data_IF_964428774598
#
_entry.id   IF_964428774598
#
_cell.length_a   1.000
_cell.length_b   1.000
_cell.length_c   1.000
_cell.angle_alpha   90.00
_cell.angle_beta   90.00
_cell.angle_gamma   90.00
#
_symmetry.space_group_name_H-M   'P 1'
#
loop_
_entity.id
_entity.type
_entity.pdbx_description
1 polymer ?
#
# COMPACT_ATOMS: atom_id res chain seq x y z
N UNK A 1 -4.15 14.81 -16.37
CA UNK A 1 -5.49 14.59 -15.58
C UNK A 1 -4.64 14.19 -13.81
N UNK A 2 -5.14 15.19 -13.31
CA UNK A 2 -4.34 15.93 -11.89
C UNK A 2 -4.64 14.51 -10.88
N UNK A 3 -3.55 13.90 -10.31
CA UNK A 3 -3.95 12.69 -9.51
C UNK A 3 -4.23 13.76 -8.14
N UNK A 4 -5.40 13.80 -7.83
CA UNK A 4 -5.39 14.89 -6.37
C UNK A 4 -4.86 13.87 -5.17
N UNK A 5 -3.97 14.19 -4.36
CA UNK A 5 -3.69 13.30 -3.60
C UNK A 5 -4.39 13.84 -2.53
N UNK A 6 -4.94 12.29 -2.20
CA UNK A 6 -5.99 12.30 -0.75
C UNK A 6 -5.21 11.83 0.51
N UNK A 7 -3.99 11.16 0.56
CA UNK A 7 -3.06 11.29 1.74
C UNK A 7 -2.45 12.06 2.04
N UNK A 8 -2.69 12.70 3.19
CA UNK A 8 -1.59 13.22 3.86
C UNK A 8 0.27 12.19 3.77
N UNK A 9 1.00 13.49 3.95
CA UNK A 9 2.44 12.93 3.91
C UNK A 9 2.57 11.81 4.68
N UNK A 10 2.33 12.24 6.35
CA UNK A 10 2.72 11.19 6.93
C UNK A 10 1.89 9.46 6.71
N UNK A 11 0.64 9.90 6.20
CA UNK A 11 -0.18 8.52 5.92
C UNK A 11 0.40 7.22 4.52
N UNK A 12 1.06 8.59 3.86
CA UNK A 12 1.91 8.42 2.43
C UNK A 12 3.13 7.16 2.99
N UNK A 13 3.61 7.64 4.20
CA UNK A 13 4.81 7.68 4.17
C UNK A 13 4.79 6.34 5.19
N UNK A 14 4.05 6.12 6.34
CA UNK A 14 3.51 5.08 6.85
C UNK A 14 3.20 3.95 5.75
N UNK A 15 2.19 4.48 5.32
CA UNK A 15 2.15 3.39 3.93
C UNK A 15 3.04 2.62 3.09
N UNK A 16 3.91 3.85 2.88
CA UNK A 16 5.31 3.51 1.69
C UNK A 16 5.86 2.30 2.76
N UNK A 17 6.39 2.87 3.87
CA UNK A 17 7.18 1.88 5.20
C UNK A 17 6.62 0.20 5.12
N UNK A 18 5.67 0.25 5.05
CA UNK A 18 4.69 -1.04 5.20
C UNK A 18 4.58 -1.95 4.16
N UNK A 19 4.45 -0.93 2.87
CA UNK A 19 4.49 -1.60 1.35
C UNK A 19 6.05 -1.84 1.46
N UNK A 20 6.95 -1.43 1.72
CA UNK A 20 8.44 -1.93 1.26
C UNK A 20 8.21 -2.90 2.67
N UNK A 21 8.21 -3.48 3.60
CA UNK A 21 8.02 -4.03 4.15
C UNK A 21 7.52 -5.39 4.50
N UNK A 22 6.31 -5.07 4.11
CA UNK A 22 5.64 -6.35 3.19
C UNK A 22 5.91 -6.73 2.10
N UNK A 23 6.57 -6.14 0.86
CA UNK A 23 6.78 -6.59 -0.27
C UNK A 23 8.32 -6.93 -0.12
N UNK A 24 9.10 -6.75 0.62
CA UNK A 24 10.26 -7.06 1.32
C UNK A 24 10.24 -8.58 1.93
N UNK A 25 9.33 -8.45 3.04
CA UNK A 25 8.62 -10.08 3.45
C UNK A 25 8.67 -11.22 2.60
N UNK A 26 7.45 -10.76 2.09
CA UNK A 26 6.95 -11.59 0.76
C UNK A 26 7.82 -12.21 -0.24
N UNK A 27 8.93 -11.02 -0.62
CA UNK A 27 9.86 -11.76 -1.53
C UNK A 27 11.25 -12.43 -0.78
N UNK A 28 11.33 -12.36 0.55
CA UNK A 28 12.93 -12.48 1.41
C UNK A 28 12.18 -13.83 2.35
N UNK A 29 10.78 -14.12 2.11
CA UNK A 29 9.87 -15.35 3.53
C UNK A 29 10.55 -16.12 3.24
N UNK A 30 11.08 -16.92 2.36
CA UNK A 30 11.80 -18.15 1.81
C UNK A 30 10.60 -19.90 2.26
N UNK A 31 9.33 -19.34 2.07
CA UNK A 31 8.53 -20.10 2.31
C UNK A 31 8.06 -20.31 3.79
N UNK A 32 8.45 -19.40 4.51
CA UNK A 32 7.52 -19.04 5.81
C UNK A 32 5.87 -19.18 5.36
N UNK A 33 5.42 -18.49 4.62
CA UNK A 33 4.26 -19.07 4.45
C UNK A 33 3.80 -20.19 2.84
N UNK A 34 3.36 -21.50 3.74
CA UNK A 34 2.72 -22.08 2.96
C UNK A 34 1.81 -21.89 2.21
N UNK A 35 0.79 -21.21 2.43
CA UNK A 35 -0.14 -20.73 1.96
C UNK A 35 -0.28 -19.54 0.85
N UNK A 36 -0.37 -20.41 -0.33
CA UNK A 36 -0.15 -19.52 -2.11
C UNK A 36 -1.08 -18.32 -1.74
N UNK A 37 -2.15 -18.77 -0.92
CA UNK A 37 -3.68 -17.55 -1.24
C UNK A 37 -3.00 -16.48 -0.11
N UNK A 38 -2.48 -16.91 0.95
CA UNK A 38 -1.63 -15.93 2.01
C UNK A 38 -1.00 -14.71 0.94
N UNK A 39 0.01 -15.67 0.34
CA UNK A 39 1.60 -15.03 -0.16
C UNK A 39 0.73 -13.60 -1.42
N UNK A 40 -0.18 -14.08 -2.38
CA UNK A 40 -0.67 -13.69 -3.46
C UNK A 40 -1.03 -12.21 -2.73
N UNK A 41 -2.02 -12.58 -1.70
CA UNK A 41 -2.71 -11.37 -0.76
C UNK A 41 -1.90 -10.73 -0.36
N UNK A 42 -0.42 -11.03 -0.02
CA UNK A 42 0.57 -9.75 0.62
C UNK A 42 1.17 -9.28 -0.18
N UNK A 43 1.16 -9.79 -1.40
CA UNK A 43 1.71 -9.14 -2.86
C UNK A 43 1.14 -7.99 -2.93
N UNK A 44 -0.47 -8.43 -3.21
CA UNK A 44 -1.09 -7.51 -3.75
C UNK A 44 -1.64 -5.90 -3.04
N UNK A 45 -0.81 -6.84 -1.70
CA UNK A 45 -1.35 -5.44 -0.43
C UNK A 45 -0.22 -4.60 -0.46
N UNK A 46 1.12 -5.25 -0.77
CA UNK A 46 2.31 -4.71 -0.40
C UNK A 46 2.26 -3.68 -1.95
N UNK A 47 1.85 -4.23 -3.09
CA UNK A 47 1.97 -3.47 -4.59
C UNK A 47 1.12 -1.92 -4.34
N UNK A 48 -0.49 -2.33 -3.54
CA UNK A 48 -0.85 -1.40 -3.30
C UNK A 48 -0.27 0.04 -2.53
N UNK A 49 0.26 -1.01 -1.78
CA UNK A 49 0.77 0.28 -0.83
C UNK A 49 1.97 1.01 -0.89
N UNK A 50 2.68 0.77 -2.43
CA UNK A 50 3.88 0.88 -2.50
C UNK A 50 3.68 1.95 -3.93
N UNK A 51 2.11 1.74 -4.46
CA UNK A 51 1.47 2.57 -5.59
C UNK A 51 0.98 3.75 -4.44
N UNK A 52 0.19 4.11 -3.89
CA UNK A 52 0.01 4.61 -2.41
C UNK A 52 1.13 5.47 -2.55
N UNK A 53 2.32 5.20 -2.04
CA UNK A 53 3.77 5.61 -1.65
C UNK A 53 4.16 6.32 -3.33
N UNK A 54 3.85 5.93 -4.46
CA UNK A 54 4.51 6.16 -5.16
C UNK A 54 3.70 7.63 -6.12
N UNK A 55 2.56 7.29 -5.89
CA UNK A 55 0.93 8.49 -6.31
C UNK A 55 0.64 9.89 -5.53
N UNK A 56 0.84 9.14 -3.98
CA UNK A 56 -0.14 9.57 -3.21
C UNK A 56 -1.93 9.75 -3.22
N UNK A 57 -1.78 8.35 -4.08
CA UNK A 57 -3.33 8.38 -3.98
C UNK A 57 -3.65 6.76 -3.27
N UNK A 58 -4.92 6.58 -2.32
CA UNK A 58 -4.98 5.49 -2.06
C UNK A 58 -5.93 4.76 -3.04
N UNK A 59 -6.16 3.57 -3.64
CA UNK A 59 -7.43 3.39 -4.46
C UNK A 59 -8.31 3.00 -3.65
N UNK A 60 -8.01 2.12 -2.25
CA UNK A 60 -9.08 2.15 -1.57
C UNK A 60 -9.63 3.13 -0.71
N UNK A 61 -9.02 4.31 -0.43
CA UNK A 61 -9.42 5.60 0.31
C UNK A 61 -10.38 6.27 -0.60
N UNK A 62 -9.94 6.40 -2.17
CA UNK A 62 -10.60 6.68 -3.60
C UNK A 62 -11.96 5.99 -3.63
N UNK A 63 -12.13 4.73 -3.00
CA UNK A 63 -13.26 3.72 -3.29
C UNK A 63 -14.57 3.74 -2.00
N UNK A 64 -13.53 4.52 -0.93
CA UNK A 64 -14.67 4.80 0.63
C UNK A 64 -14.76 6.31 0.42
N UNK A 65 -14.31 6.87 -0.13
CA UNK A 65 -14.83 8.35 -0.58
C UNK A 65 -14.08 8.87 1.12
N UNK A 66 -13.16 8.28 1.45
CA UNK A 66 -12.07 8.70 2.32
C UNK A 66 -11.44 9.63 2.15
N UNK A 67 -10.70 10.95 2.54
CA UNK A 67 -9.37 11.63 2.28
C UNK A 67 -8.47 11.80 3.86
N UNK A 68 -7.79 11.74 3.68
CA UNK A 68 -6.88 12.24 4.80
C UNK A 68 -6.00 13.80 4.82
N UNK A 69 -5.67 13.80 3.59
CA UNK A 69 -5.79 15.67 3.59
C UNK A 69 -7.07 16.13 4.07
N UNK A 70 -6.53 16.68 5.24
CA UNK A 70 -6.96 18.21 5.55
C UNK A 70 -6.91 18.89 4.53
N UNK A 71 -8.26 19.74 4.72
CA UNK A 71 -8.19 20.98 3.99
C UNK A 71 -7.50 22.01 4.80
#
# INVERSE_FOLDING_TARGET
MAITSNLSTIDRSLRGIIGIGVTAFALLNGDIIDDVFIEVLLGIFGVLNLISLASGWCPVYHLAGISTRKP
#
